data_IF_816560649727
#
_entry.id   IF_816560649727
#
_cell.length_a   1.000
_cell.length_b   1.000
_cell.length_c   1.000
_cell.angle_alpha   90.00
_cell.angle_beta   90.00
_cell.angle_gamma   90.00
#
_symmetry.space_group_name_H-M   'P 1'
#
loop_
_entity.id
_entity.type
_entity.pdbx_description
1 polymer ?
#
# COMPACT_ATOMS: atom_id res chain seq x y z
N UNK A 1 -18.71 -7.01 -19.25
CA UNK A 1 -17.56 -5.48 -19.75
C UNK A 1 -16.01 -6.54 -19.69
N UNK A 2 -15.12 -5.47 -20.80
CA UNK A 2 -14.01 -6.00 -20.85
C UNK A 2 -13.10 -4.88 -20.18
N UNK A 3 -12.19 -5.16 -19.53
CA UNK A 3 -11.77 -3.97 -18.40
C UNK A 3 -10.22 -4.05 -18.33
N UNK A 4 -9.90 -3.34 -19.30
CA UNK A 4 -7.93 -3.18 -18.31
C UNK A 4 -7.58 -2.46 -17.48
N UNK A 5 -6.86 -3.13 -16.42
CA UNK A 5 -6.17 -2.87 -15.46
C UNK A 5 -5.02 -2.26 -15.80
N UNK A 6 -4.47 -1.18 -15.39
CA UNK A 6 -2.78 -0.48 -16.46
C UNK A 6 -2.44 -0.46 -14.93
N UNK A 7 -0.86 -1.02 -14.97
CA UNK A 7 -0.22 -0.66 -13.41
C UNK A 7 1.21 -1.15 -13.50
N UNK A 8 2.19 -0.24 -12.59
CA UNK A 8 3.63 -0.43 -13.26
C UNK A 8 3.69 -2.13 -12.65
N UNK A 9 3.81 -2.91 -11.93
CA UNK A 9 4.05 -4.09 -12.04
C UNK A 9 2.53 -4.73 -11.54
N UNK A 10 2.58 -5.89 -11.57
CA UNK A 10 1.61 -7.21 -11.45
C UNK A 10 2.29 -8.40 -10.70
N UNK A 11 2.04 -9.49 -9.88
CA UNK A 11 2.51 -10.53 -10.18
C UNK A 11 3.53 -11.13 -10.74
N UNK A 12 4.31 -11.45 -9.95
CA UNK A 12 4.88 -12.21 -8.73
C UNK A 12 5.63 -11.04 -7.67
N UNK A 13 5.76 -10.02 -8.79
CA UNK A 13 5.76 -8.62 -7.79
C UNK A 13 5.03 -8.34 -6.50
N UNK A 14 5.42 -7.96 -5.25
CA UNK A 14 4.34 -7.69 -4.20
C UNK A 14 5.45 -6.32 -3.79
N UNK A 15 3.62 -5.34 -3.88
CA UNK A 15 4.01 -4.59 -3.12
C UNK A 15 2.16 -3.43 -2.79
N UNK A 16 1.82 -3.04 -2.46
CA UNK A 16 0.57 -2.02 -2.08
C UNK A 16 0.00 -2.10 -2.77
N UNK A 17 0.82 -0.90 -4.22
CA UNK A 17 -0.33 -0.98 -5.23
C UNK A 17 -0.63 -2.28 -6.02
N UNK A 18 0.43 -3.53 -6.37
CA UNK A 18 0.49 -4.32 -6.90
C UNK A 18 -0.62 -5.36 -6.52
N UNK A 19 -0.92 -4.97 -4.67
CA UNK A 19 -1.74 -6.11 -4.13
C UNK A 19 -3.16 -5.26 -4.48
N UNK A 20 -3.58 -4.00 -4.19
CA UNK A 20 -4.67 -3.26 -4.46
C UNK A 20 -5.19 -4.07 -5.83
N UNK A 21 -4.75 -3.90 -6.89
CA UNK A 21 -4.99 -4.25 -8.69
C UNK A 21 -4.89 -5.91 -8.39
N UNK A 22 -4.31 -6.82 -7.96
CA UNK A 22 -4.51 -8.01 -7.93
C UNK A 22 -5.78 -8.49 -7.19
N UNK A 23 -6.03 -7.62 -6.04
CA UNK A 23 -7.69 -8.10 -5.17
C UNK A 23 -8.51 -7.74 -6.05
N UNK A 24 -8.98 -6.58 -6.85
CA UNK A 24 -9.80 -6.20 -7.86
C UNK A 24 -9.78 -6.56 -8.99
N UNK A 25 -8.60 -7.02 -9.98
CA UNK A 25 -8.74 -7.74 -10.65
C UNK A 25 -9.07 -9.06 -10.86
N UNK A 26 -8.45 -10.19 -9.83
CA UNK A 26 -9.39 -11.56 -9.29
C UNK A 26 -10.41 -11.14 -9.29
N UNK A 27 -11.36 -10.69 -8.45
CA UNK A 27 -12.35 -10.79 -7.92
C UNK A 27 -13.54 -9.98 -9.01
N UNK A 28 -13.10 -8.98 -10.17
CA UNK A 28 -13.67 -8.79 -11.42
C UNK A 28 -14.01 -9.68 -11.85
N UNK A 29 -12.45 -10.49 -12.36
CA UNK A 29 -12.22 -11.43 -13.18
C UNK A 29 -13.69 -12.53 -13.01
N UNK A 30 -14.52 -12.75 -12.27
CA UNK A 30 -14.86 -14.12 -12.01
C UNK A 30 -17.21 -13.00 -12.48
N UNK A 31 -16.63 -12.22 -13.06
CA UNK A 31 -17.96 -11.68 -13.93
C UNK A 31 -18.02 -11.17 -15.30
N UNK A 32 -16.07 -10.73 -15.35
CA UNK A 32 -16.39 -10.06 -16.45
C UNK A 32 -14.53 -10.23 -17.15
N UNK A 33 -14.29 -10.00 -18.38
CA UNK A 33 -13.34 -10.37 -18.71
C UNK A 33 -12.25 -8.94 -18.18
N UNK A 34 -11.80 -9.26 -17.64
CA UNK A 34 -10.41 -8.85 -16.91
C UNK A 34 -9.31 -9.14 -17.25
N UNK A 35 -8.13 -8.13 -18.15
CA UNK A 35 -6.70 -7.67 -18.84
C UNK A 35 -5.75 -6.89 -17.36
N UNK A 36 -5.14 -7.51 -17.04
CA UNK A 36 -3.60 -6.84 -16.77
C UNK A 36 -3.01 -6.20 -17.13
N UNK A 37 -2.60 -5.16 -17.46
CA UNK A 37 -1.46 -4.41 -18.14
C UNK A 37 -0.47 -3.99 -17.85
N UNK A 38 1.13 -4.72 -17.68
CA UNK A 38 2.16 -3.84 -16.67
C UNK A 38 3.14 -4.27 -17.47
N UNK A 39 4.53 -3.50 -16.78
CA UNK A 39 5.52 -3.69 -17.10
C UNK A 39 6.56 -4.74 -16.11
N UNK A 40 7.18 -4.93 -17.27
CA UNK A 40 8.26 -6.30 -16.17
C UNK A 40 9.98 -5.50 -16.87
N UNK A 41 10.31 -5.63 -15.52
CA UNK A 41 11.62 -4.58 -15.47
C UNK A 41 12.95 -5.54 -16.35
N UNK A 42 12.73 -6.73 -15.53
CA UNK A 42 13.81 -7.77 -16.14
C UNK A 42 13.56 -8.80 -17.18
N UNK A 43 12.56 -8.62 -17.92
CA UNK A 43 11.93 -9.00 -19.13
C UNK A 43 12.77 -10.85 -19.09
N UNK A 44 12.25 -11.16 -17.72
CA UNK A 44 12.27 -12.58 -17.62
C UNK A 44 10.95 -13.47 -16.93
N UNK A 45 9.72 -12.54 -17.07
CA UNK A 45 8.43 -12.97 -16.45
C UNK A 45 7.60 -13.32 -18.08
N UNK A 46 6.51 -14.28 -18.00
CA UNK A 46 6.24 -14.65 -19.59
C UNK A 46 5.06 -13.51 -19.82
N UNK A 47 5.34 -12.79 -20.74
CA UNK A 47 4.75 -11.82 -21.50
C UNK A 47 2.83 -11.83 -21.44
N UNK A 48 2.58 -13.18 -21.15
CA UNK A 48 1.31 -13.61 -21.50
C UNK A 48 0.84 -14.73 -20.55
N UNK A 49 0.15 -14.43 -20.02
CA UNK A 49 -0.19 -15.72 -18.91
C UNK A 49 -1.73 -14.84 -18.00
N UNK A 50 -2.51 -16.60 -17.73
CA UNK A 50 -3.36 -16.10 -16.88
C UNK A 50 -3.50 -16.51 -15.76
N UNK A 51 -3.70 -15.74 -14.61
CA UNK A 51 -3.46 -15.52 -12.97
C UNK A 51 -4.72 -15.92 -12.92
N UNK A 52 -5.46 -16.64 -11.86
CA UNK A 52 -6.74 -16.99 -11.41
C UNK A 52 -7.72 -16.09 -12.17
N UNK A 53 -8.07 -16.23 -13.50
CA UNK A 53 -8.93 -15.85 -14.44
C UNK A 53 -8.26 -15.11 -14.98
N UNK A 54 -7.42 -13.57 -14.69
CA UNK A 54 -7.20 -12.50 -15.02
C UNK A 54 -6.16 -12.62 -16.19
N UNK A 55 -6.04 -12.27 -17.09
CA UNK A 55 -4.96 -12.36 -18.42
C UNK A 55 -4.35 -11.02 -17.87
N UNK A 56 -2.84 -11.96 -17.93
CA UNK A 56 -2.08 -10.81 -18.07
C UNK A 56 -0.94 -10.64 -18.83
N UNK A 57 -0.64 -9.22 -19.50
CA UNK A 57 0.34 -9.10 -20.31
C UNK A 57 0.94 -8.18 -20.24
N UNK A 58 2.46 -8.35 -20.32
CA UNK A 58 3.39 -7.29 -19.75
C UNK A 58 4.31 -7.19 -20.59
N UNK A 59 4.77 -5.96 -20.91
CA UNK A 59 5.79 -5.07 -21.72
C UNK A 59 7.41 -4.76 -20.74
N UNK A 60 7.98 -5.28 -22.10
CA UNK A 60 9.59 -4.88 -21.10
C UNK A 60 9.69 -3.53 -21.21
N UNK A 61 10.50 -2.69 -19.76
CA UNK A 61 10.29 -1.37 -19.69
C UNK A 61 11.74 -1.00 -18.96
N UNK A 62 11.70 0.07 -19.43
CA UNK A 62 13.09 1.33 -18.89
C UNK A 62 12.62 1.31 -17.73
N UNK A 63 13.67 1.32 -16.80
CA UNK A 63 13.48 2.06 -15.00
C UNK A 63 14.38 2.36 -14.60
N UNK A 64 14.99 3.84 -14.96
CA UNK A 64 16.20 4.42 -14.08
C UNK A 64 15.88 4.27 -12.50
N UNK A 65 17.09 3.98 -11.66
CA UNK A 65 16.15 3.93 -10.44
C UNK A 65 15.24 3.37 -9.66
N UNK A 66 14.77 2.36 -10.19
CA UNK A 66 13.22 1.80 -10.02
C UNK A 66 12.12 2.72 -9.90
N UNK A 67 12.32 3.42 -10.59
CA UNK A 67 11.05 4.68 -10.69
C UNK A 67 10.98 5.10 -12.63
N UNK A 68 9.35 5.73 -12.61
CA UNK A 68 8.94 5.57 -13.91
C UNK A 68 8.01 4.52 -15.02
N UNK A 69 8.94 3.30 -14.75
CA UNK A 69 8.64 2.11 -15.48
C UNK A 69 8.14 2.81 -17.05
N UNK A 70 9.37 2.93 -17.83
CA UNK A 70 9.09 3.24 -19.57
C UNK A 70 8.82 2.67 -20.00
N UNK A 71 7.40 2.19 -20.60
CA UNK A 71 6.96 1.15 -21.47
C UNK A 71 5.58 1.77 -22.59
N UNK A 72 6.31 2.30 -23.51
CA UNK A 72 5.70 2.80 -24.34
C UNK A 72 4.39 1.89 -25.53
N UNK A 73 5.12 1.07 -25.55
CA UNK A 73 4.15 -0.26 -26.38
C UNK A 73 2.83 -0.52 -25.58
N UNK A 74 2.39 0.05 -24.28
CA UNK A 74 1.93 -0.47 -23.62
C UNK A 74 0.25 0.74 -24.56
N UNK A 75 0.87 1.91 -24.99
CA UNK A 75 0.10 2.99 -25.97
C UNK A 75 -0.45 2.19 -27.00
N UNK A 76 0.54 1.47 -27.88
CA UNK A 76 -0.06 0.80 -29.25
C UNK A 76 -0.81 -0.29 -29.09
N UNK A 77 -0.29 -0.97 -27.73
CA UNK A 77 -1.45 -2.01 -27.75
C UNK A 77 -2.51 -1.91 -26.80
N UNK A 78 -3.30 -0.92 -25.66
CA UNK A 78 -4.26 -0.58 -26.01
C UNK A 78 -5.02 0.04 -27.12
N UNK A 79 -4.25 1.01 -27.84
CA UNK A 79 -4.92 1.07 -29.10
C UNK A 79 -5.70 0.53 -30.08
N UNK A 80 -4.86 -0.77 -30.53
CA UNK A 80 -4.96 -1.87 -31.12
C UNK A 80 -6.11 -2.68 -30.03
N UNK A 81 -6.81 -2.75 -28.77
CA UNK A 81 -7.32 -3.46 -28.51
C UNK A 81 -8.90 -2.89 -27.99
N UNK A 82 -9.88 -3.65 -27.69
CA UNK A 82 -11.01 -2.72 -27.40
C UNK A 82 -11.15 -3.75 -25.81
N UNK A 83 -11.60 -2.20 -25.32
CA UNK A 83 -12.20 -2.24 -23.66
C UNK A 83 -13.22 -1.36 -23.02
N UNK A 84 -13.82 -2.00 -22.51
CA UNK A 84 -14.91 -1.02 -22.01
C UNK A 84 -14.64 0.16 -20.80
N UNK A 85 -13.63 -0.27 -20.30
CA UNK A 85 -13.32 0.08 -19.21
C UNK A 85 -11.77 0.21 -18.80
N UNK A 86 -11.08 1.52 -19.23
CA UNK A 86 -9.10 1.62 -18.86
C UNK A 86 -8.81 2.15 -17.41
N UNK A 87 -9.06 1.12 -16.43
CA UNK A 87 -8.59 1.90 -15.09
C UNK A 87 -6.78 2.05 -14.99
N UNK A 88 -6.58 2.85 -14.82
CA UNK A 88 -4.61 3.15 -14.38
C UNK A 88 -4.43 3.60 -12.87
N UNK A 89 -3.69 2.94 -12.76
CA UNK A 89 -3.07 2.61 -11.23
C UNK A 89 -1.72 3.48 -11.39
N UNK A 90 -1.22 3.89 -10.37
CA UNK A 90 -0.25 5.06 -9.85
C UNK A 90 0.25 5.91 -10.40
N UNK A 91 0.01 7.14 -9.95
CA UNK A 91 0.64 8.55 -10.72
C UNK A 91 2.01 8.60 -10.76
N UNK A 92 2.46 7.95 -9.85
CA UNK A 92 4.26 7.97 -9.83
C UNK A 92 4.84 6.86 -10.69
N UNK A 93 4.24 6.44 -11.90
CA UNK A 93 4.21 5.45 -12.50
C UNK A 93 3.74 5.61 -14.47
N UNK A 94 4.99 5.94 -15.49
CA UNK A 94 3.70 6.19 -16.55
C UNK A 94 3.02 5.12 -16.89
N UNK A 95 3.18 4.02 -16.75
CA UNK A 95 2.14 3.20 -17.52
C UNK A 95 0.40 4.00 -17.02
N UNK A 96 0.42 4.65 -16.55
CA UNK A 96 -1.14 5.30 -16.40
C UNK A 96 -1.47 6.45 -17.84
N UNK A 97 0.21 7.36 -17.58
CA UNK A 97 -0.29 7.96 -18.30
C UNK A 97 -0.09 7.30 -19.89
N UNK A 98 0.83 6.28 -20.42
CA UNK A 98 0.13 5.56 -21.60
C UNK A 98 -1.32 5.19 -21.76
N UNK A 99 -1.64 4.82 -20.12
CA UNK A 99 -3.04 4.42 -20.64
C UNK A 99 -3.99 5.43 -20.76
N UNK A 100 -3.76 6.49 -20.40
CA UNK A 100 -4.47 7.59 -20.78
C UNK A 100 -4.30 8.31 -22.39
N UNK A 101 -3.08 8.54 -22.70
CA UNK A 101 -2.64 8.55 -24.07
C UNK A 101 -3.28 7.47 -25.56
N UNK A 102 -3.98 6.39 -24.69
CA UNK A 102 -4.16 5.41 -25.25
C UNK A 102 -6.00 5.91 -25.41
N UNK A 103 -6.71 6.14 -24.48
CA UNK A 103 -8.05 5.98 -24.67
C UNK A 103 -8.43 6.82 -26.06
N UNK A 104 -9.79 6.45 -26.64
CA UNK A 104 -10.34 6.90 -27.96
C UNK A 104 -11.86 7.25 -27.78
N UNK A 105 -12.36 6.28 -26.12
CA UNK A 105 -13.84 6.43 -26.10
C UNK A 105 -14.24 4.82 -25.00
N UNK A 106 -13.01 4.73 -24.59
CA UNK A 106 -12.89 4.02 -23.59
C UNK A 106 -13.16 4.91 -22.27
N UNK A 107 -13.78 4.16 -21.39
CA UNK A 107 -14.14 5.09 -20.02
C UNK A 107 -12.43 4.73 -19.19
N UNK A 108 -11.86 5.64 -19.06
CA UNK A 108 -10.94 6.34 -18.17
C UNK A 108 -11.19 6.65 -16.91
N UNK A 109 -10.66 5.20 -15.93
CA UNK A 109 -10.53 5.15 -14.33
C UNK A 109 -8.99 5.44 -13.80
N UNK A 110 -9.38 6.60 -12.80
CA UNK A 110 -7.59 6.79 -12.09
C UNK A 110 -7.46 6.07 -11.01
N UNK A 111 -6.76 5.44 -10.34
CA UNK A 111 -6.29 4.91 -8.80
C UNK A 111 -4.98 5.57 -8.66
N UNK A 112 -4.78 7.38 -8.16
CA UNK A 112 -3.62 7.89 -8.57
C UNK A 112 -2.38 7.29 -7.40
N UNK A 113 -2.81 6.37 -5.96
CA UNK A 113 -1.90 6.22 -4.87
C UNK A 113 -0.90 7.11 -5.02
N UNK A 114 -1.65 8.64 -4.58
CA UNK A 114 -0.92 9.90 -4.46
C UNK A 114 -0.57 10.43 -2.93
N UNK A 115 1.14 10.20 -2.44
CA UNK A 115 1.44 10.50 -1.62
C UNK A 115 2.18 12.27 -1.62
N UNK A 116 2.32 12.93 -2.35
CA UNK A 116 2.35 14.46 -2.25
C UNK A 116 3.63 14.24 -2.93
N UNK A 117 4.66 13.78 -2.15
CA UNK A 117 5.86 14.19 -1.82
C UNK A 117 7.20 12.77 -2.51
N UNK A 118 7.79 13.25 -3.27
CA UNK A 118 8.71 12.28 -3.64
C UNK A 118 9.33 11.31 -2.61
N UNK A 119 10.19 9.99 -2.86
CA UNK A 119 10.69 9.70 -1.40
C UNK A 119 11.68 9.83 -1.49
N UNK A 120 12.31 11.36 -2.21
CA UNK A 120 13.93 11.64 -2.04
C UNK A 120 13.56 12.99 -2.64
N UNK A 121 14.52 14.21 -2.58
CA UNK A 121 14.98 15.11 -2.60
C UNK A 121 15.10 14.96 -4.34
N UNK A 122 15.50 14.33 -5.23
CA UNK A 122 15.91 14.49 -6.07
C UNK A 122 14.61 14.20 -7.27
N UNK A 123 13.82 13.01 -6.79
CA UNK A 123 12.30 12.60 -7.16
C UNK A 123 11.56 13.96 -7.21
N UNK A 124 11.39 14.58 -5.95
CA UNK A 124 10.83 15.99 -5.87
C UNK A 124 10.77 16.86 -6.87
N UNK A 125 12.35 16.99 -7.32
CA UNK A 125 12.91 17.94 -8.41
C UNK A 125 12.59 17.55 -9.52
N UNK A 126 12.15 16.16 -10.19
CA UNK A 126 12.01 15.36 -11.16
C UNK A 126 10.28 15.75 -11.13
N UNK A 127 9.84 15.53 -10.12
CA UNK A 127 8.09 15.55 -9.83
C UNK A 127 7.39 16.58 -10.32
N UNK A 128 7.96 18.01 -9.87
CA UNK A 128 7.75 19.03 -10.45
C UNK A 128 7.48 19.52 -12.15
N UNK A 129 8.29 19.14 -12.99
CA UNK A 129 7.80 19.27 -14.29
C UNK A 129 7.24 18.22 -14.86
N UNK A 130 7.08 16.77 -14.47
CA UNK A 130 6.02 15.56 -14.79
C UNK A 130 4.66 16.29 -14.23
N UNK A 131 4.25 16.91 -12.84
CA UNK A 131 3.05 17.47 -12.46
C UNK A 131 2.63 17.93 -13.95
N UNK A 132 2.88 18.88 -14.33
CA UNK A 132 2.10 19.33 -15.64
C UNK A 132 1.62 18.10 -16.85
N UNK A 133 2.20 17.24 -17.19
CA UNK A 133 2.34 15.92 -18.05
C UNK A 133 1.54 14.94 -17.36
N UNK A 134 1.46 15.28 -15.79
CA UNK A 134 1.15 13.88 -15.25
C UNK A 134 -0.57 14.53 -14.81
N UNK A 135 -0.91 15.64 -14.78
CA UNK A 135 -2.10 16.36 -14.50
C UNK A 135 -2.96 16.03 -15.78
N UNK A 136 -2.53 15.72 -16.87
CA UNK A 136 -3.93 15.50 -17.81
C UNK A 136 -4.33 13.83 -17.71
N UNK A 137 -3.82 12.82 -16.76
CA UNK A 137 -4.66 11.68 -16.48
C UNK A 137 -5.79 11.96 -15.74
N UNK A 138 -5.39 12.56 -14.52
CA UNK A 138 -6.67 13.56 -13.79
C UNK A 138 -7.59 14.69 -14.72
N UNK A 139 -7.03 15.22 -15.77
CA UNK A 139 -8.26 15.87 -16.65
C UNK A 139 -9.03 15.02 -17.73
N UNK A 140 -8.25 13.75 -18.12
CA UNK A 140 -8.69 13.15 -18.96
C UNK A 140 -9.53 11.64 -18.05
N UNK A 141 -9.45 11.48 -16.84
CA UNK A 141 -10.20 10.78 -15.98
C UNK A 141 -11.78 11.13 -15.61
N UNK A 142 -12.67 10.11 -15.95
CA UNK A 142 -13.95 10.04 -16.04
C UNK A 142 -14.51 10.13 -14.37
N UNK A 143 -13.75 9.67 -14.23
CA UNK A 143 -13.60 9.01 -12.32
C UNK A 143 -12.45 8.82 -11.68
N UNK A 144 -11.74 9.69 -10.54
CA UNK A 144 -11.20 9.60 -9.57
C UNK A 144 -10.90 8.32 -8.72
N UNK A 145 -10.51 7.61 -8.34
CA UNK A 145 -10.57 6.91 -6.86
C UNK A 145 -9.71 7.02 -5.96
N UNK A 146 -9.87 7.78 -4.75
CA UNK A 146 -8.54 7.98 -4.00
C UNK A 146 -8.79 7.11 -2.96
N UNK A 147 -7.86 5.95 -1.99
CA UNK A 147 -8.07 5.01 -1.45
C UNK A 147 -8.07 5.64 0.07
N UNK A 148 -8.14 7.09 0.44
CA UNK A 148 -7.90 7.93 1.53
C UNK A 148 -8.39 8.94 1.58
N UNK A 149 -9.16 9.90 2.66
CA UNK A 149 -9.24 11.34 2.57
C UNK A 149 -8.06 11.76 2.92
N UNK A 150 -7.11 11.43 3.00
CA UNK A 150 -5.91 11.95 2.67
C UNK A 150 -5.40 12.48 1.77
N UNK A 151 -5.39 11.48 0.90
CA UNK A 151 -5.00 10.97 -0.51
C UNK A 151 -5.65 11.90 -1.65
N UNK A 152 -7.16 12.25 -1.21
CA UNK A 152 -7.83 12.76 -1.50
C UNK A 152 -7.54 14.52 -1.82
N UNK A 153 -7.56 14.85 -0.54
CA UNK A 153 -7.50 16.51 -0.07
C UNK A 153 -5.92 16.62 -0.63
N UNK A 154 -4.89 15.56 -1.13
CA UNK A 154 -3.63 15.97 -1.77
C UNK A 154 -4.15 16.31 -3.16
N UNK A 155 -4.72 15.18 -3.59
CA UNK A 155 -4.95 15.26 -5.43
C UNK A 155 -5.84 16.60 -5.53
N UNK A 156 -7.08 16.86 -4.28
CA UNK A 156 -7.50 18.50 -4.61
C UNK A 156 -7.20 19.66 -4.23
N UNK A 157 -5.51 19.63 -3.70
CA UNK A 157 -4.92 20.58 -3.61
C UNK A 157 -3.85 21.06 -4.67
N UNK A 158 -3.57 19.68 -4.97
CA UNK A 158 -2.13 19.99 -6.43
C UNK A 158 -2.96 19.57 -7.47
N UNK A 159 -4.32 19.07 -7.96
CA UNK A 159 -4.37 19.02 -9.51
C UNK A 159 -5.70 19.62 -9.14
N UNK A 160 -7.16 19.98 -8.19
CA UNK A 160 -8.02 19.98 -8.36
C UNK A 160 -8.99 19.00 -8.84
N UNK A 161 -10.27 18.95 -9.56
CA UNK A 161 -11.29 17.93 -10.05
C UNK A 161 -11.65 17.14 -8.68
N UNK A 162 -12.03 17.74 -7.75
CA UNK A 162 -13.24 17.71 -6.55
C UNK A 162 -13.93 16.60 -7.25
N UNK A 163 -14.94 17.16 -8.07
CA UNK A 163 -15.98 16.41 -8.57
C UNK A 163 -15.77 15.05 -9.50
N UNK A 164 -15.06 14.94 -9.71
CA UNK A 164 -14.62 13.55 -10.10
C UNK A 164 -13.97 12.48 -9.04
N UNK A 165 -13.65 12.71 -8.03
CA UNK A 165 -13.30 11.91 -7.02
C UNK A 165 -14.31 11.41 -6.17
N UNK A 166 -13.95 10.25 -5.71
CA UNK A 166 -14.62 9.15 -4.90
C UNK A 166 -13.71 8.50 -3.83
N UNK A 167 -13.82 8.23 -2.86
CA UNK A 167 -13.22 7.56 -1.92
C UNK A 167 -13.43 6.29 -1.42
N UNK A 168 -12.86 5.12 -2.41
CA UNK A 168 -12.85 3.89 -2.19
C UNK A 168 -11.83 3.20 -1.51
N UNK A 169 -11.59 2.83 -0.11
CA UNK A 169 -10.24 2.92 0.42
C UNK A 169 -9.88 1.52 0.19
N UNK A 170 -8.55 0.75 0.30
CA UNK A 170 -8.34 -0.68 0.18
C UNK A 170 -8.76 -1.54 1.25
N UNK A 171 -9.21 -2.87 0.51
CA UNK A 171 -9.52 -3.84 1.29
C UNK A 171 -8.58 -5.17 2.36
N UNK A 172 -9.48 -5.72 2.76
CA UNK A 172 -8.64 -6.94 3.48
C UNK A 172 -9.02 -8.02 3.36
N UNK A 173 -8.52 -9.27 3.20
CA UNK A 173 -8.73 -10.83 2.91
C UNK A 173 -9.01 -11.37 4.59
N UNK A 174 -9.75 -11.07 4.84
CA UNK A 174 -10.85 -11.49 6.24
C UNK A 174 -10.61 -13.42 6.37
N UNK A 175 -10.69 -13.86 5.26
CA UNK A 175 -11.08 -15.02 5.44
C UNK A 175 -9.45 -15.76 5.37
N UNK A 176 -8.70 -14.87 5.09
CA UNK A 176 -7.46 -15.52 5.21
C UNK A 176 -6.77 -15.18 6.72
N UNK A 177 -6.84 -13.81 6.85
CA UNK A 177 -6.83 -13.53 8.61
C UNK A 177 -7.53 -14.78 9.38
N UNK A 178 -8.15 -15.03 9.27
CA UNK A 178 -9.53 -15.71 10.21
C UNK A 178 -8.95 -17.30 10.17
N UNK A 179 -8.46 -17.79 9.00
CA UNK A 179 -8.26 -19.37 9.00
C UNK A 179 -6.49 -19.35 9.26
N UNK A 180 -6.01 -18.71 9.92
CA UNK A 180 -4.23 -18.72 10.43
C UNK A 180 -4.66 -18.83 11.68
N UNK A 181 -3.72 -19.74 12.35
CA UNK A 181 -3.65 -20.01 14.36
C UNK A 181 -2.03 -18.48 14.85
N UNK A 182 -2.28 -18.32 15.79
CA UNK A 182 -1.46 -17.57 16.05
C UNK A 182 0.12 -18.35 15.86
N UNK A 183 1.21 -17.48 16.11
CA UNK A 183 2.29 -19.02 17.05
C UNK A 183 2.19 -18.46 18.29
N UNK A 184 2.87 -19.49 19.05
CA UNK A 184 3.02 -19.74 20.07
C UNK A 184 4.90 -18.32 20.60
N UNK A 185 4.04 -17.86 21.51
CA UNK A 185 5.40 -16.51 21.68
C UNK A 185 4.92 -16.11 23.50
N UNK A 186 6.33 -16.28 23.95
CA UNK A 186 6.48 -16.21 25.18
C UNK A 186 6.48 -14.55 25.33
N UNK A 187 6.12 -13.97 26.18
CA UNK A 187 5.96 -12.20 26.69
C UNK A 187 5.16 -11.40 26.23
N UNK A 188 5.37 -10.18 25.62
CA UNK A 188 4.45 -9.29 24.85
C UNK A 188 5.19 -9.22 23.71
N UNK A 189 4.21 -9.05 22.50
CA UNK A 189 4.75 -8.66 21.19
C UNK A 189 4.04 -7.47 20.83
N UNK A 190 5.46 -6.58 20.00
CA UNK A 190 5.31 -5.52 19.02
C UNK A 190 5.65 -6.12 17.97
N UNK A 191 5.22 -5.80 16.74
CA UNK A 191 5.48 -6.51 15.57
C UNK A 191 5.20 -5.27 14.49
N UNK A 192 6.08 -5.24 13.52
CA UNK A 192 6.28 -4.58 12.23
C UNK A 192 6.45 -5.01 10.98
N UNK A 193 5.44 -4.85 10.27
CA UNK A 193 6.05 -5.56 8.83
C UNK A 193 6.20 -4.62 7.56
N UNK A 194 7.06 -4.47 6.62
CA UNK A 194 6.73 -3.93 5.87
C UNK A 194 8.61 -3.34 4.98
N UNK A 195 8.59 -2.40 3.97
CA UNK A 195 9.92 -2.50 3.52
C UNK A 195 10.75 -1.30 4.48
N UNK A 196 12.10 -2.47 4.97
CA UNK A 196 13.30 -1.63 5.80
C UNK A 196 13.59 -0.39 5.02
N UNK A 197 12.88 0.48 4.68
CA UNK A 197 13.46 2.11 4.11
C UNK A 197 13.51 3.05 5.47
N UNK A 198 14.47 4.04 5.17
CA UNK A 198 14.21 5.04 6.61
C UNK A 198 12.88 5.68 6.56
N UNK A 199 12.30 5.87 5.42
CA UNK A 199 10.75 6.80 5.41
C UNK A 199 9.90 5.69 6.70
N UNK A 200 10.49 4.52 7.36
CA UNK A 200 9.42 4.08 7.75
C UNK A 200 9.77 4.04 9.00
N UNK A 201 10.56 4.66 8.93
CA UNK A 201 10.99 4.83 10.74
C UNK A 201 10.98 3.77 11.79
N UNK A 202 11.66 2.50 11.66
CA UNK A 202 11.91 1.49 12.59
C UNK A 202 12.81 1.67 13.38
N UNK A 203 13.50 2.48 12.99
CA UNK A 203 14.74 2.69 13.81
C UNK A 203 14.33 3.31 15.34
N UNK A 204 13.18 4.18 14.89
CA UNK A 204 12.48 5.17 16.44
C UNK A 204 12.08 4.13 17.33
N UNK A 205 11.17 3.15 16.73
CA UNK A 205 10.89 1.96 17.53
C UNK A 205 11.94 0.94 18.00
N UNK A 206 12.44 1.02 17.42
CA UNK A 206 14.04 0.61 18.35
C UNK A 206 14.92 1.40 19.35
N UNK A 207 14.82 2.63 19.06
CA UNK A 207 15.17 3.26 20.26
C UNK A 207 14.43 3.48 21.41
N UNK A 208 12.95 3.21 21.36
CA UNK A 208 11.79 3.27 22.24
C UNK A 208 11.93 2.01 23.14
N UNK A 209 12.25 0.61 22.18
CA UNK A 209 12.57 -0.43 23.21
C UNK A 209 13.52 -0.26 24.36
N UNK A 210 14.91 0.66 24.39
CA UNK A 210 15.67 1.00 25.60
C UNK A 210 14.86 0.87 27.12
N UNK A 211 13.36 2.04 26.50
CA UNK A 211 12.62 2.41 27.86
C UNK A 211 11.30 1.67 28.04
N UNK A 212 11.19 0.79 27.21
CA UNK A 212 10.13 -0.29 27.34
C UNK A 212 10.77 -2.05 28.15
N UNK A 213 9.77 -2.13 29.64
CA UNK A 213 10.02 -3.06 30.07
C UNK A 213 10.62 -4.42 29.44
N UNK A 214 11.55 -5.15 30.25
CA UNK A 214 12.31 -6.49 29.17
C UNK A 214 11.71 -7.70 28.58
N UNK A 215 9.81 -7.68 29.00
CA UNK A 215 9.18 -8.56 28.78
C UNK A 215 8.57 -8.14 27.49
N UNK A 216 8.47 -7.07 26.94
CA UNK A 216 8.57 -6.05 25.40
C UNK A 216 9.21 -7.03 24.24
N UNK A 217 8.77 -7.48 23.25
CA UNK A 217 9.29 -8.05 22.17
C UNK A 217 9.30 -7.26 21.47
N UNK A 218 9.93 -6.66 19.90
CA UNK A 218 9.92 -5.92 19.12
C UNK A 218 10.36 -7.14 17.70
N UNK A 219 9.44 -7.68 16.87
CA UNK A 219 9.55 -7.65 15.97
C UNK A 219 9.20 -7.75 14.44
N UNK A 220 10.62 -7.73 13.45
CA UNK A 220 10.41 -7.13 12.41
C UNK A 220 10.25 -7.58 11.04
N UNK A 221 9.55 -7.80 10.49
CA UNK A 221 9.16 -8.52 9.40
C UNK A 221 9.12 -7.56 8.10
N UNK A 222 10.27 -8.16 7.02
CA UNK A 222 10.93 -7.58 5.63
C UNK A 222 11.92 -7.17 5.35
N UNK A 223 12.38 -6.69 4.03
CA UNK A 223 13.78 -6.75 3.74
C UNK A 223 13.52 -4.73 2.75
N UNK A 224 14.65 -4.26 2.60
CA UNK A 224 14.61 -2.92 2.40
C UNK A 224 16.44 -2.74 2.37
N UNK A 225 16.94 -1.42 2.13
CA UNK A 225 17.95 -0.69 1.78
C UNK A 225 18.38 -1.12 3.22
N UNK A 226 17.92 -0.60 4.17
CA UNK A 226 18.34 0.31 5.75
C UNK A 226 18.28 -0.93 6.17
N UNK A 227 18.21 -2.37 6.24
CA UNK A 227 17.93 -3.61 7.20
C UNK A 227 19.49 -3.45 7.65
N UNK A 228 20.58 -3.20 7.31
CA UNK A 228 21.64 -3.36 7.62
C UNK A 228 22.31 -2.38 9.00
N UNK A 229 21.55 -1.56 8.50
CA UNK A 229 21.71 0.17 9.08
C UNK A 229 20.79 0.14 10.42
N UNK A 230 19.35 -1.19 10.61
CA UNK A 230 18.24 -1.28 12.06
C UNK A 230 19.31 -2.19 12.39
N UNK A 231 20.01 -3.66 12.18
CA UNK A 231 21.13 -4.39 12.58
C UNK A 231 22.08 -3.87 13.83
N UNK A 232 23.15 -3.03 12.44
CA UNK A 232 24.21 -2.03 13.72
C UNK A 232 22.94 -1.11 14.75
N UNK A 233 22.01 -0.71 14.73
CA UNK A 233 21.11 -0.13 15.40
C UNK A 233 20.94 -1.00 16.55
N UNK A 234 20.67 -2.02 16.62
CA UNK A 234 20.17 -3.28 17.75
C UNK A 234 21.22 -3.99 18.32
N UNK A 235 22.41 -3.89 17.69
CA UNK A 235 23.74 -4.17 18.59
C UNK A 235 24.37 -3.36 19.10
N UNK A 236 24.12 -1.99 18.87
CA UNK A 236 24.60 -0.77 19.14
C UNK A 236 24.11 -0.43 20.86
N UNK A 237 22.61 -0.96 20.73
CA UNK A 237 21.49 -0.43 21.44
C UNK A 237 21.31 -1.57 22.98
N UNK A 238 22.54 -2.85 22.72
CA UNK A 238 22.33 -4.11 23.55
C UNK A 238 20.79 -4.93 23.38
N UNK A 239 19.96 -4.46 22.23
CA UNK A 239 18.75 -5.22 22.38
C UNK A 239 18.68 -6.45 21.34
N UNK A 240 19.56 -7.23 21.11
CA UNK A 240 19.54 -8.26 20.24
C UNK A 240 18.62 -9.26 20.92
N UNK A 241 18.56 -10.06 22.21
CA UNK A 241 17.96 -10.73 22.67
C UNK A 241 16.37 -10.17 22.64
N UNK A 242 15.65 -8.96 22.33
CA UNK A 242 14.65 -8.55 22.43
C UNK A 242 13.58 -7.92 20.98
N UNK A 243 14.70 -7.52 19.92
CA UNK A 243 14.54 -7.17 18.68
C UNK A 243 14.86 -8.24 17.91
N UNK A 244 13.99 -8.49 16.79
CA UNK A 244 14.52 -9.24 15.97
C UNK A 244 13.94 -8.76 14.25
N UNK A 245 15.01 -8.94 13.63
CA UNK A 245 14.70 -9.20 11.86
C UNK A 245 14.57 -10.15 11.17
N UNK A 246 13.50 -10.43 11.21
CA UNK A 246 12.56 -11.68 10.72
C UNK A 246 13.36 -12.24 9.08
N UNK A 247 13.18 -10.68 8.16
CA UNK A 247 13.56 -11.15 6.97
C UNK A 247 11.97 -10.95 5.83
N UNK A 248 12.43 -11.77 5.16
CA UNK A 248 11.11 -11.80 4.49
C UNK A 248 10.35 -13.13 5.23
N UNK A 249 9.11 -11.77 5.35
CA UNK A 249 7.75 -13.02 5.61
C UNK A 249 6.58 -13.48 4.78
N UNK A 250 6.38 -14.93 4.67
CA UNK A 250 5.05 -15.25 3.85
C UNK A 250 3.74 -14.12 3.99
N UNK A 251 2.93 -14.24 2.96
CA UNK A 251 1.09 -13.91 3.62
C UNK A 251 0.56 -14.36 4.99
N UNK A 252 0.89 -15.50 4.68
CA UNK A 252 0.34 -16.79 5.90
C UNK A 252 0.74 -16.18 7.20
N UNK A 253 2.56 -15.85 7.45
CA UNK A 253 3.11 -15.76 8.38
C UNK A 253 2.94 -14.49 8.84
N UNK A 254 2.05 -13.87 7.81
CA UNK A 254 2.45 -11.95 8.46
C UNK A 254 1.24 -12.24 9.37
N UNK A 255 0.19 -12.77 8.82
CA UNK A 255 -1.45 -12.82 9.77
C UNK A 255 -1.42 -13.75 10.72
N UNK A 256 -0.40 -14.88 10.86
CA UNK A 256 -0.11 -15.39 12.19
C UNK A 256 0.81 -14.46 13.08
N UNK A 257 1.82 -13.73 12.72
CA UNK A 257 2.36 -12.63 13.63
C UNK A 257 1.55 -11.54 13.53
N UNK A 258 0.53 -11.26 13.24
CA UNK A 258 -0.55 -10.40 13.54
C UNK A 258 -1.56 -10.89 14.63
N UNK A 259 -2.04 -11.91 14.36
CA UNK A 259 -2.75 -12.46 15.42
C UNK A 259 -2.02 -12.90 16.76
N UNK A 260 -0.79 -12.78 16.77
CA UNK A 260 0.29 -13.31 17.78
C UNK A 260 0.57 -12.13 18.86
N UNK A 261 0.62 -10.92 17.91
CA UNK A 261 1.10 -10.11 18.64
C UNK A 261 -0.23 -8.95 19.42
N UNK A 262 0.73 -8.44 20.27
CA UNK A 262 -0.30 -7.38 21.43
C UNK A 262 -0.48 -5.65 20.73
N UNK A 263 0.46 -5.45 19.61
CA UNK A 263 0.70 -3.76 19.21
C UNK A 263 1.31 -4.22 18.08
N UNK A 264 0.32 -3.67 16.89
CA UNK A 264 0.90 -3.51 15.79
C UNK A 264 1.70 -2.07 15.29
N UNK A 265 2.73 -2.25 15.12
CA UNK A 265 3.20 -0.44 14.65
C UNK A 265 3.54 -0.01 13.58
N UNK A 266 3.42 0.76 13.12
CA UNK A 266 3.62 1.49 11.56
C UNK A 266 3.96 3.06 11.52
N UNK A 267 4.95 3.49 11.83
CA UNK A 267 5.56 4.62 11.87
C UNK A 267 5.94 5.47 10.23
N UNK A 268 5.57 5.10 9.24
CA UNK A 268 5.53 5.24 8.07
C UNK A 268 5.42 6.93 7.85
N UNK A 269 6.38 7.50 7.54
CA UNK A 269 6.04 9.20 7.04
C UNK A 269 5.41 9.22 6.23
N UNK A 270 5.46 7.98 5.02
CA UNK A 270 4.41 8.46 3.42
C UNK A 270 4.03 6.98 3.37
N UNK A 271 2.52 7.35 3.52
CA UNK A 271 1.64 6.54 3.38
C UNK A 271 0.58 6.62 2.87
N UNK A 272 -0.08 6.44 1.73
CA UNK A 272 -1.52 6.83 1.54
C UNK A 272 -2.86 6.52 1.87
N UNK A 273 -2.81 5.08 2.31
CA UNK A 273 -3.08 4.23 3.11
C UNK A 273 -2.96 3.64 4.54
N UNK A 274 -2.17 2.74 4.45
CA UNK A 274 -1.59 1.67 5.35
C UNK A 274 -2.80 0.29 5.53
N UNK A 275 -2.58 -0.28 4.07
CA UNK A 275 -2.68 -1.98 4.65
C UNK A 275 -2.73 -2.51 5.59
N UNK A 276 -1.55 -3.01 6.07
CA UNK A 276 -1.06 -3.50 6.87
C UNK A 276 -1.30 -3.27 8.74
N UNK A 277 -1.57 -1.86 8.77
CA UNK A 277 -2.47 -1.55 10.22
C UNK A 277 -4.11 -2.27 9.99
N UNK A 278 -4.77 -1.76 8.49
CA UNK A 278 -6.04 -2.41 8.49
C UNK A 278 -6.08 -4.37 9.22
N UNK A 279 -5.15 -4.86 8.10
CA UNK A 279 -4.74 -6.31 8.55
C UNK A 279 -4.42 -6.48 10.11
N UNK A 280 -3.28 -5.72 10.66
CA UNK A 280 -3.57 -5.77 11.69
C UNK A 280 -4.87 -5.96 13.10
N UNK A 281 -5.63 -4.47 12.39
CA UNK A 281 -6.80 -4.66 13.51
C UNK A 281 -7.84 -5.74 12.92
N UNK A 282 -7.88 -6.07 11.58
CA UNK A 282 -8.91 -7.40 11.44
C UNK A 282 -8.05 -8.97 12.00
N UNK A 283 -6.54 -8.93 12.27
CA UNK A 283 -6.32 -9.79 13.16
C UNK A 283 -6.12 -9.78 15.01
N UNK A 284 -6.78 -8.56 15.09
CA UNK A 284 -7.24 -8.61 16.67
C UNK A 284 -6.14 -7.47 17.26
N UNK A 285 -5.37 -7.39 16.61
CA UNK A 285 -4.06 -6.50 17.30
C UNK A 285 -4.21 -4.82 16.84
N UNK A 286 -4.27 -4.13 18.55
CA UNK A 286 -4.35 -2.68 18.10
C UNK A 286 -2.99 -2.29 17.89
N UNK A 287 -2.78 -0.77 17.01
CA UNK A 287 -1.74 -0.53 16.31
C UNK A 287 -1.36 1.10 16.82
N UNK A 288 -0.43 1.41 16.99
CA UNK A 288 0.35 2.94 17.14
C UNK A 288 1.14 3.03 15.89
N UNK A 289 0.49 4.48 15.11
CA UNK A 289 0.97 4.58 13.89
C UNK A 289 1.16 6.36 13.97
N UNK A 290 2.09 6.64 12.96
CA UNK A 290 2.49 7.93 12.76
C UNK A 290 1.18 8.89 12.49
N UNK A 291 1.28 9.70 13.35
CA UNK A 291 0.07 11.07 13.02
C UNK A 291 -0.20 11.86 11.29
N UNK A 292 1.01 11.77 10.74
CA UNK A 292 1.37 11.78 9.00
C UNK A 292 0.38 11.29 8.16
N UNK A 293 -0.10 11.86 7.31
CA UNK A 293 -0.08 10.85 6.17
C UNK A 293 -1.35 10.16 6.44
N UNK A 294 -1.51 9.10 5.35
CA UNK A 294 -3.23 8.49 5.11
C UNK A 294 -3.31 7.38 7.02
N UNK A 295 -2.29 7.51 7.85
CA UNK A 295 -1.89 6.61 8.80
C UNK A 295 -2.92 7.56 9.63
N UNK A 296 -2.75 8.63 10.24
CA UNK A 296 -3.37 9.70 10.82
C UNK A 296 -4.84 9.28 10.99
N UNK A 297 -5.33 9.16 9.94
CA UNK A 297 -6.62 8.91 9.74
C UNK A 297 -7.14 7.39 10.14
N UNK A 298 -6.64 7.06 10.27
CA UNK A 298 -6.81 5.19 11.34
C UNK A 298 -7.03 5.86 12.96
N UNK A 299 -5.89 6.74 13.41
CA UNK A 299 -6.15 7.15 14.82
C UNK A 299 -7.65 8.28 15.08
N UNK A 300 -7.97 8.49 13.93
CA UNK A 300 -9.47 9.46 14.05
C UNK A 300 -10.60 8.42 13.79
N UNK A 301 -10.48 7.03 13.19
CA UNK A 301 -11.25 6.35 12.56
C UNK A 301 -11.72 5.20 13.38
N UNK A 302 -10.74 4.80 14.02
CA UNK A 302 -10.65 3.16 15.12
C UNK A 302 -9.97 3.61 16.22
N UNK A 303 -11.29 3.33 17.26
CA UNK A 303 -10.50 3.30 19.22
C UNK A 303 -9.65 2.04 18.98
N UNK A 304 -9.12 1.19 18.21
CA UNK A 304 -7.97 0.52 18.46
C UNK A 304 -6.69 0.93 17.75
N UNK A 305 -6.58 2.00 17.31
CA UNK A 305 -5.39 3.03 16.59
C UNK A 305 -5.11 4.19 17.61
N UNK A 306 -3.76 4.41 18.16
CA UNK A 306 -3.50 5.69 18.59
C UNK A 306 -2.32 6.17 17.72
N UNK A 307 -2.35 7.05 17.40
CA UNK A 307 -0.92 8.29 17.11
C UNK A 307 0.12 8.95 17.35
N UNK A 308 0.88 9.20 16.76
CA UNK A 308 2.13 9.93 17.50
C UNK A 308 2.92 10.51 16.41
N UNK A 309 3.26 12.29 16.37
CA UNK A 309 4.06 12.35 15.37
C UNK A 309 5.65 12.16 15.72
N UNK A 310 5.96 11.09 14.97
CA UNK A 310 7.59 11.05 15.25
C UNK A 310 8.66 11.53 14.85
N UNK A 311 8.14 12.75 14.19
CA UNK A 311 9.45 13.38 13.93
C UNK A 311 9.86 14.49 14.73
N UNK A 312 8.85 15.13 15.80
CA UNK A 312 8.80 16.05 17.13
C UNK A 312 8.52 15.01 18.51
N UNK A 313 8.91 14.02 18.68
CA UNK A 313 9.01 13.43 19.75
C UNK A 313 9.77 12.24 20.44
N UNK A 314 10.59 12.60 21.34
CA UNK A 314 11.86 11.42 22.15
C UNK A 314 11.62 10.31 22.41
N UNK A 315 12.34 9.04 21.95
CA UNK A 315 11.78 7.81 22.10
C UNK A 315 11.24 7.96 23.27
N UNK A 316 11.66 8.40 24.60
CA UNK A 316 11.11 8.02 25.58
C UNK A 316 8.72 8.25 25.95
N UNK A 317 8.67 9.10 25.12
CA UNK A 317 7.02 9.72 24.59
C UNK A 317 6.76 8.28 23.66
N UNK A 318 7.16 7.60 22.67
CA UNK A 318 6.96 7.12 22.21
C UNK A 318 7.05 5.63 23.00
N UNK A 319 7.89 5.11 23.45
CA UNK A 319 7.77 4.24 24.77
C UNK A 319 6.57 4.20 25.81
N UNK A 320 6.21 5.18 25.84
CA UNK A 320 4.97 5.10 26.91
C UNK A 320 4.03 5.23 26.35
N UNK A 321 3.39 5.45 25.05
CA UNK A 321 2.79 5.56 24.27
C UNK A 321 2.11 3.59 23.83
N UNK A 322 3.56 3.27 23.44
CA UNK A 322 3.51 1.79 23.13
C UNK A 322 3.03 0.97 24.58
N UNK A 323 3.48 1.18 25.66
CA UNK A 323 3.27 0.45 26.85
C UNK A 323 1.84 0.69 26.96
N UNK A 324 1.12 1.51 26.98
CA UNK A 324 -0.81 2.15 27.11
C UNK A 324 -0.79 1.57 26.00
N UNK A 325 -0.87 0.81 24.84
CA UNK A 325 -1.60 0.55 23.71
C UNK A 325 -1.19 -1.37 23.92
N UNK A 326 0.17 -1.46 23.89
CA UNK A 326 -0.01 -3.14 24.32
C UNK A 326 -1.30 -4.01 24.82
N UNK A 327 -2.00 -4.70 24.33
CA UNK A 327 -3.12 -5.51 24.47
C UNK A 327 -4.08 -4.91 25.28
N UNK A 328 -4.23 -3.42 24.13
CA UNK A 328 -5.80 -2.85 24.42
C UNK A 328 -6.93 -3.74 23.25
N UNK A 329 -8.20 -3.40 23.47
CA UNK A 329 -8.67 -4.21 22.55
C UNK A 329 -9.22 -3.68 20.92
N UNK A 330 -9.58 -4.34 20.65
CA UNK A 330 -9.85 -3.76 19.02
C UNK A 330 -11.05 -3.81 18.63
N UNK A 331 -12.22 -3.04 18.85
CA UNK A 331 -13.72 -3.29 18.89
C UNK A 331 -14.46 -3.12 17.81
N UNK A 332 -13.82 -2.77 16.51
CA UNK A 332 -14.01 -2.36 15.35
C UNK A 332 -14.72 -3.53 14.38
N UNK A 333 -15.81 -3.33 13.49
CA UNK A 333 -16.50 -4.41 12.34
C UNK A 333 -15.54 -3.82 11.40
N UNK A 334 -14.48 -5.03 10.89
CA UNK A 334 -14.03 -4.58 9.57
C UNK A 334 -14.50 -5.44 8.42
N UNK A 335 -15.87 -5.85 8.28
CA UNK A 335 -16.44 -6.10 7.32
C UNK A 335 -16.58 -5.26 6.25
N UNK A 336 -17.14 -4.43 6.14
CA UNK A 336 -16.88 -3.43 5.11
C UNK A 336 -15.90 -3.42 4.60
N UNK A 337 -14.78 -3.90 5.03
CA UNK A 337 -13.36 -3.29 4.58
C UNK A 337 -12.70 -4.62 3.37
N UNK A 338 -13.78 -6.22 3.85
CA UNK A 338 -13.20 -6.75 2.92
C UNK A 338 -13.18 -6.75 1.33
N UNK A 339 -12.17 -7.34 0.69
CA UNK A 339 -11.91 -6.86 -0.75
C UNK A 339 -13.03 -7.40 -1.72
N UNK A 340 -14.15 -7.94 -0.81
CA UNK A 340 -15.27 -8.52 -1.94
C UNK A 340 -16.37 -7.32 -2.03
N UNK A 341 -16.21 -6.57 -0.85
CA UNK A 341 -16.90 -5.37 -0.93
C UNK A 341 -16.57 -4.29 -1.29
N UNK A 342 -15.18 -3.80 -1.48
CA UNK A 342 -14.09 -3.26 -2.03
C UNK A 342 -14.47 -3.32 -3.59
N UNK A 343 -13.82 -4.78 -3.88
CA UNK A 343 -14.38 -4.13 -5.32
C UNK A 343 -15.77 -4.68 -6.23
N UNK A 344 -16.44 -4.80 -5.38
CA UNK A 344 -18.05 -4.57 -5.98
C UNK A 344 -18.11 -2.82 -6.11
N UNK A 345 -17.71 -1.80 -5.00
CA UNK A 345 -17.41 -0.34 -5.01
C UNK A 345 -16.66 0.29 -6.64
N UNK A 346 -15.41 -0.49 -6.42
CA UNK A 346 -14.71 -0.03 -7.48
C UNK A 346 -16.10 -0.59 -8.83
N UNK A 347 -16.15 -1.73 -8.75
CA UNK A 347 -17.47 -2.24 -9.94
C UNK A 347 -18.37 -1.31 -10.25
N UNK A 348 -19.43 -0.69 -9.49
CA UNK A 348 -20.20 0.13 -9.62
C UNK A 348 -19.52 1.54 -10.05
N UNK A 349 -18.40 2.21 -9.76
CA UNK A 349 -17.63 3.39 -10.03
C UNK A 349 -17.60 2.89 -11.63
N UNK A 350 -17.54 2.07 -12.22
CA UNK A 350 -17.40 1.65 -13.29
C UNK A 350 -18.81 1.56 -14.35
N UNK A 351 -19.82 1.64 -13.61
CA UNK A 351 -21.22 1.59 -14.06
C UNK A 351 -21.82 2.50 -14.25
N UNK A 352 -21.05 3.68 -12.85
CA UNK A 352 -22.25 5.09 -12.87
C UNK A 352 -21.40 6.01 -13.78
N UNK A 353 -20.38 5.77 -14.95
CA UNK A 353 -19.90 6.64 -15.23
C UNK A 353 -20.82 6.55 -16.66
N UNK A 354 -22.13 7.80 -16.82
CA UNK A 354 -22.67 8.02 -17.66
C UNK A 354 -22.17 8.76 -19.27
#
# INVERSE_FOLDING_TARGET
MRIAQVCHRYSPNVGGVERHVQEIAERLALRHEVEVISADLVGDLPRREVIKGVRVTRFRSLSPGNAYFIAPQITSYIKTSRFDVIHAHNYHALPALFACQSCKGERLIFTPHYHGLGSTPFRDMLNKPYRKVGSRIFERAEKIICVSNYERSLVIKDFGFEEKIEVIPNGINLDDIEKVEPFEHDGRLIFYIGRLDRYKNVDRVIEAMKYLPEYLHFYIGGTGTYRDDLRILIEKLDLADRVKLLGFVSEEDKYRWMKTCDLFINLSSVEAFGMTVLEALAAGAPAVVNAAGGLGEFAERFEGVKSIDVDIVPPEALARLIEESVGSGVPEDLRKYDWRNIAAMVENAYMDIR
#
